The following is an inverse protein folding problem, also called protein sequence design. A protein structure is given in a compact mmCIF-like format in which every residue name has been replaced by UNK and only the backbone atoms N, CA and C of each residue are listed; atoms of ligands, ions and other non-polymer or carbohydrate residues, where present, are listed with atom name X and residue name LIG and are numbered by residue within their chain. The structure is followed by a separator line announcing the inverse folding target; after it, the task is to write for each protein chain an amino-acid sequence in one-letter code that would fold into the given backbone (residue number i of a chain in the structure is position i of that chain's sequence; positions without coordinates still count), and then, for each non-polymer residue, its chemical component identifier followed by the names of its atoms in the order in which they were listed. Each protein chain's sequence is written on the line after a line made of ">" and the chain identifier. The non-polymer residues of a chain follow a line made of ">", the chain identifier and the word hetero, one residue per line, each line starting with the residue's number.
data_IF_325523126688
#
_entry.id   IF_325523126688
#
_cell.length_a   1.000
_cell.length_b   1.000
_cell.length_c   1.000
_cell.angle_alpha   90.00
_cell.angle_beta   90.00
_cell.angle_gamma   90.00
#
_symmetry.space_group_name_H-M   'P 1'
#
loop_
_entity.id
_entity.type
_entity.pdbx_description
1 polymer ?
#
# COMPACT_ATOMS: atom_id res chain seq x y z
N UNK A 1 -35.72 -5.36 -7.83
CA UNK A 1 -35.78 -5.16 -6.36
C UNK A 1 -33.58 -5.18 -5.85
N UNK A 2 -32.84 -4.19 -6.28
CA UNK A 2 -31.43 -4.20 -6.33
C UNK A 2 -31.07 -4.07 -4.65
N UNK A 3 -30.97 -4.67 -3.99
CA UNK A 3 -30.20 -4.80 -2.39
C UNK A 3 -28.98 -3.47 -2.38
N UNK A 4 -28.64 -2.91 -1.20
CA UNK A 4 -27.65 -1.83 -1.16
C UNK A 4 -26.86 -2.83 -1.16
N UNK A 5 -25.43 -2.00 -1.01
CA UNK A 5 -23.91 -3.02 -0.28
C UNK A 5 -24.23 -3.25 1.23
N UNK A 6 -24.93 -2.63 1.99
CA UNK A 6 -25.25 -2.78 3.46
C UNK A 6 -26.09 -3.73 4.00
N UNK A 7 -26.85 -4.10 3.20
CA UNK A 7 -28.26 -5.08 3.39
C UNK A 7 -27.83 -6.41 2.49
N UNK A 8 -27.02 -6.55 1.72
CA UNK A 8 -26.19 -7.81 1.47
C UNK A 8 -25.11 -7.93 2.14
N UNK A 9 -24.24 -7.18 3.09
CA UNK A 9 -23.40 -6.76 3.95
C UNK A 9 -23.81 -7.90 5.18
N UNK A 10 -25.31 -7.10 5.63
CA UNK A 10 -26.00 -7.55 6.79
C UNK A 10 -26.50 -9.01 6.92
N UNK A 11 -26.79 -9.66 5.58
CA UNK A 11 -27.62 -10.62 5.25
C UNK A 11 -26.35 -11.57 4.78
N UNK A 12 -24.82 -11.40 4.87
CA UNK A 12 -23.89 -12.35 4.58
C UNK A 12 -23.52 -12.57 5.97
N UNK A 13 -23.45 -11.43 7.03
CA UNK A 13 -23.31 -11.66 8.79
C UNK A 13 -24.29 -12.44 9.15
N UNK A 14 -25.72 -12.41 8.71
CA UNK A 14 -26.42 -13.53 9.47
C UNK A 14 -26.48 -14.83 9.16
N UNK A 15 -25.37 -15.43 7.99
CA UNK A 15 -25.49 -16.65 7.95
C UNK A 15 -24.67 -17.44 8.90
N UNK A 16 -24.00 -16.86 9.40
CA UNK A 16 -22.49 -17.20 10.35
C UNK A 16 -22.01 -16.47 11.33
N UNK A 17 -22.46 -16.91 12.71
CA UNK A 17 -21.75 -15.60 13.76
C UNK A 17 -20.25 -15.66 14.20
N UNK A 18 -19.76 -17.02 13.66
CA UNK A 18 -17.94 -16.71 13.68
C UNK A 18 -17.81 -15.58 12.42
N UNK A 19 -18.40 -15.61 11.27
CA UNK A 19 -18.14 -14.60 10.39
C UNK A 19 -17.96 -13.24 10.74
N UNK A 20 -19.58 -13.04 11.26
CA UNK A 20 -19.67 -11.95 12.27
C UNK A 20 -19.50 -11.33 13.10
N UNK A 21 -18.65 -12.22 14.10
CA UNK A 21 -17.75 -11.67 14.91
C UNK A 21 -16.35 -11.16 14.75
N UNK A 22 -15.62 -11.91 13.15
CA UNK A 22 -14.31 -11.82 13.03
C UNK A 22 -14.46 -10.71 12.03
N UNK A 23 -15.70 -10.07 11.43
CA UNK A 23 -16.06 -9.10 10.64
C UNK A 23 -15.51 -8.01 11.67
N UNK A 24 -16.12 -7.63 12.68
CA UNK A 24 -16.24 -6.88 13.74
C UNK A 24 -15.21 -6.69 14.46
N UNK A 25 -14.42 -7.66 14.64
CA UNK A 25 -13.08 -7.74 15.09
C UNK A 25 -12.04 -6.48 14.16
N UNK A 26 -12.01 -7.16 12.63
CA UNK A 26 -11.84 -6.69 11.73
C UNK A 26 -12.03 -4.92 11.31
N UNK A 27 -12.80 -4.58 11.43
CA UNK A 27 -13.63 -3.12 11.84
C UNK A 27 -12.85 -2.46 12.70
N UNK A 28 -12.98 -3.22 14.14
CA UNK A 28 -12.28 -2.20 14.83
C UNK A 28 -10.90 -1.91 15.11
N UNK A 29 -10.39 -3.23 14.52
CA UNK A 29 -8.69 -3.35 14.06
C UNK A 29 -8.54 -2.12 13.08
N UNK A 30 -9.10 -1.93 12.04
CA UNK A 30 -9.16 -1.12 10.62
C UNK A 30 -9.21 0.55 11.79
N UNK A 31 -10.55 0.85 12.37
CA UNK A 31 -10.54 1.81 13.08
C UNK A 31 -9.40 2.42 13.71
N UNK A 32 -8.85 1.43 14.79
CA UNK A 32 -7.84 2.20 15.61
C UNK A 32 -6.96 2.22 14.64
N UNK A 33 -6.60 1.70 13.57
CA UNK A 33 -5.28 1.88 12.85
C UNK A 33 -5.22 3.09 11.77
N UNK A 34 -6.95 3.42 11.30
CA UNK A 34 -7.22 4.80 10.83
C UNK A 34 -6.77 5.95 11.72
N UNK A 35 -7.34 6.15 12.81
CA UNK A 35 -7.25 6.51 13.81
C UNK A 35 -5.72 6.81 14.73
N UNK A 36 -5.05 6.09 14.12
CA UNK A 36 -3.47 6.24 14.27
C UNK A 36 -3.44 5.71 16.17
N UNK A 37 -4.32 4.73 16.69
CA UNK A 37 -3.98 4.17 18.39
C UNK A 37 -3.53 3.40 18.54
N UNK A 38 -2.28 3.25 18.20
CA UNK A 38 -0.96 2.07 18.47
C UNK A 38 -1.31 1.06 19.63
N UNK A 39 -1.62 1.60 20.92
CA UNK A 39 -2.13 0.91 22.24
C UNK A 39 -3.39 0.13 22.42
N UNK A 40 -4.24 1.01 21.53
CA UNK A 40 -5.87 -0.21 21.73
C UNK A 40 -5.99 -0.89 20.22
N UNK A 41 -4.79 -0.75 18.92
CA UNK A 41 -4.67 -1.60 17.90
C UNK A 41 -4.14 -3.10 18.31
N UNK A 42 -3.04 -2.75 19.50
CA UNK A 42 -2.24 -3.83 19.78
C UNK A 42 -3.14 -4.61 20.70
N UNK A 43 -3.57 -3.33 21.66
CA UNK A 43 -4.47 -4.28 22.88
C UNK A 43 -5.72 -4.99 22.39
N UNK A 44 -6.29 -4.65 21.29
CA UNK A 44 -7.31 -5.84 20.86
C UNK A 44 -6.73 -6.78 20.27
N UNK A 45 -5.37 -6.96 19.84
CA UNK A 45 -4.91 -8.45 18.93
C UNK A 45 -4.09 -9.28 20.08
N UNK A 46 -3.88 -8.57 21.17
CA UNK A 46 -3.61 -9.49 22.17
C UNK A 46 -4.56 -9.89 23.09
N UNK A 47 -5.61 -9.20 23.14
CA UNK A 47 -7.20 -9.89 23.81
C UNK A 47 -7.63 -10.99 23.10
N UNK A 48 -7.44 -10.99 21.84
CA UNK A 48 -8.37 -12.07 20.92
C UNK A 48 -7.31 -12.75 20.26
N UNK A 49 -5.94 -13.11 20.60
CA UNK A 49 -4.71 -13.62 20.01
C UNK A 49 -5.59 -15.65 19.75
N UNK A 50 -6.21 -15.86 21.01
CA UNK A 50 -6.38 -16.95 21.48
C UNK A 50 -7.85 -17.62 21.32
N UNK A 51 -8.86 -16.81 20.52
CA UNK A 51 -10.13 -16.79 20.01
C UNK A 51 -10.35 -16.73 18.85
N UNK A 52 -9.41 -16.41 17.83
CA UNK A 52 -10.21 -15.57 16.75
C UNK A 52 -9.25 -16.87 16.11
N UNK A 53 -9.80 -17.58 15.21
CA UNK A 53 -9.67 -18.60 13.64
C UNK A 53 -7.85 -18.71 13.35
N UNK A 54 -7.35 -19.92 13.66
CA UNK A 54 -5.70 -20.29 13.63
C UNK A 54 -5.14 -19.38 12.28
N UNK A 55 -5.82 -19.21 11.37
CA UNK A 55 -5.71 -18.10 10.19
C UNK A 55 -5.24 -16.95 10.75
N UNK A 56 -5.64 -16.27 11.21
CA UNK A 56 -5.78 -14.52 11.80
C UNK A 56 -4.45 -15.00 13.27
N UNK A 57 -4.38 -15.80 13.44
CA UNK A 57 -3.19 -16.11 14.82
C UNK A 57 -2.09 -15.99 13.98
N UNK A 58 -1.45 -16.53 13.04
CA UNK A 58 -0.35 -15.52 12.42
C UNK A 58 0.11 -14.39 11.93
N UNK A 59 -1.27 -13.90 11.66
CA UNK A 59 -1.15 -12.29 11.24
C UNK A 59 -1.18 -11.23 12.40
N UNK A 60 -1.35 -11.52 13.37
CA UNK A 60 -1.68 -10.95 14.76
C UNK A 60 -0.47 -11.45 15.46
N UNK A 61 0.51 -12.50 15.46
CA UNK A 61 1.61 -13.21 15.95
C UNK A 61 2.58 -12.02 15.06
N UNK A 62 2.57 -11.88 13.86
CA UNK A 62 3.43 -11.08 12.94
C UNK A 62 3.57 -9.96 13.20
N UNK A 63 2.07 -9.41 13.50
CA UNK A 63 2.07 -7.73 13.89
C UNK A 63 3.09 -7.68 15.05
N UNK A 64 2.67 -8.83 16.61
CA UNK A 64 3.35 -8.32 17.36
C UNK A 64 4.79 -8.61 17.36
N UNK A 65 5.32 -9.59 16.63
CA UNK A 65 6.40 -9.54 16.24
C UNK A 65 7.44 -7.99 15.79
N UNK A 66 6.75 -7.48 14.40
CA UNK A 66 7.05 -5.88 14.20
C UNK A 66 6.07 -4.64 14.97
N UNK A 67 5.69 -4.95 16.31
CA UNK A 67 4.92 -4.21 16.78
C UNK A 67 5.69 -2.31 16.76
N UNK A 68 7.03 -2.44 16.60
CA UNK A 68 7.47 -1.08 17.03
C UNK A 68 7.56 -0.99 15.63
N UNK A 69 8.06 -1.28 14.57
CA UNK A 69 8.34 -0.71 12.90
C UNK A 69 6.24 -0.38 12.72
N UNK A 70 5.36 -1.07 13.41
CA UNK A 70 4.18 -0.37 12.91
C UNK A 70 3.72 0.43 13.69
N UNK A 71 3.94 0.53 15.23
CA UNK A 71 3.89 2.04 15.80
C UNK A 71 4.65 3.31 15.48
N UNK A 72 5.34 2.90 14.90
CA UNK A 72 6.54 4.30 14.34
C UNK A 72 5.71 4.35 12.64
N UNK A 73 5.24 3.00 11.90
CA UNK A 73 4.23 3.56 11.15
C UNK A 73 3.05 4.10 10.98
N UNK A 74 2.43 4.28 12.31
CA UNK A 74 1.20 4.66 12.41
C UNK A 74 2.07 6.57 13.37
N UNK A 75 2.36 6.53 13.80
CA UNK A 75 2.85 8.08 14.36
C UNK A 75 3.69 8.75 13.86
N UNK A 76 4.70 7.99 12.62
CA UNK A 76 5.48 9.31 11.79
C UNK A 76 4.85 9.38 11.06
N UNK A 77 5.15 10.80 10.29
CA UNK A 77 4.28 11.45 9.10
C UNK A 77 5.14 10.83 8.10
N UNK A 78 5.87 10.21 7.72
CA UNK A 78 6.70 9.57 7.22
C UNK A 78 6.09 9.01 5.55
N UNK A 79 6.00 9.11 4.64
CA UNK A 79 5.29 8.67 3.20
C UNK A 79 6.17 8.05 2.36
N UNK A 80 5.88 6.51 2.23
CA UNK A 80 6.58 6.18 0.93
C UNK A 80 7.05 6.99 -0.71
N UNK A 81 6.36 7.94 -0.53
CA UNK A 81 5.98 8.90 -1.52
C UNK A 81 7.50 9.01 -2.36
N UNK A 82 8.53 9.55 -1.59
CA UNK A 82 9.71 9.48 -1.88
C UNK A 82 10.18 8.18 -2.38
N UNK A 83 10.04 7.20 -1.72
CA UNK A 83 11.04 5.89 -2.15
C UNK A 83 10.46 5.48 -3.21
N UNK A 84 8.61 5.48 -3.81
CA UNK A 84 8.42 5.41 -4.51
C UNK A 84 8.28 5.61 -5.81
N UNK A 85 8.32 7.48 -5.77
CA UNK A 85 8.87 7.65 -6.96
C UNK A 85 10.03 8.04 -7.55
N UNK A 86 11.49 7.21 -6.23
CA UNK A 86 12.63 6.99 -7.05
C UNK A 86 12.75 5.64 -7.72
N UNK A 87 11.91 4.49 -7.13
CA UNK A 87 11.62 2.75 -7.50
C UNK A 87 10.73 2.79 -8.92
N UNK A 88 9.88 4.35 -9.16
CA UNK A 88 9.19 4.19 -10.63
C UNK A 88 10.02 4.93 -11.62
N UNK A 89 10.93 6.05 -11.03
CA UNK A 89 12.15 6.43 -11.94
C UNK A 89 12.87 5.27 -12.43
N UNK A 90 13.34 4.34 -11.01
CA UNK A 90 14.56 3.60 -11.90
C UNK A 90 14.04 2.11 -12.70
N UNK A 91 12.47 2.01 -12.70
CA UNK A 91 12.36 1.09 -13.69
C UNK A 91 12.40 1.83 -14.50
N UNK A 92 11.46 3.24 -14.84
CA UNK A 92 11.70 4.04 -16.27
C UNK A 92 13.02 3.74 -17.16
N UNK A 93 14.00 4.16 -16.25
CA UNK A 93 15.36 4.11 -16.71
C UNK A 93 15.77 2.81 -17.43
N UNK A 94 15.09 1.57 -16.38
CA UNK A 94 15.98 0.56 -16.82
C UNK A 94 15.07 0.19 -18.20
N UNK A 95 13.57 0.25 -18.39
CA UNK A 95 12.91 -0.33 -19.26
C UNK A 95 13.51 0.62 -20.42
N UNK A 96 13.76 2.24 -20.40
CA UNK A 96 14.18 2.91 -21.91
C UNK A 96 15.95 2.71 -21.62
N UNK A 97 16.70 2.09 -21.61
CA UNK A 97 18.17 1.14 -21.52
C UNK A 97 17.94 -0.24 -21.71
N UNK A 98 16.78 -0.70 -22.47
CA UNK A 98 16.67 -1.68 -22.68
C UNK A 98 17.00 -1.92 -24.15
N UNK A 99 18.42 -2.97 -24.29
CA UNK A 99 18.69 -2.85 -25.78
C UNK A 99 20.50 -1.97 -26.03
N UNK A 100 20.92 -1.51 -24.81
CA UNK A 100 21.63 -0.69 -24.75
C UNK A 100 23.05 -1.54 -24.47
N UNK A 101 23.80 -1.48 -24.62
CA UNK A 101 25.22 -2.76 -24.38
C UNK A 101 26.22 -1.87 -23.68
N UNK A 102 26.01 -0.43 -23.96
CA UNK A 102 26.87 0.53 -22.89
C UNK A 102 26.31 1.58 -22.56
N UNK A 103 26.40 2.52 -21.63
CA UNK A 103 25.51 3.17 -20.72
C UNK A 103 25.88 4.84 -22.06
N UNK A 104 26.85 5.00 -22.01
CA UNK A 104 27.56 6.12 -23.19
C UNK A 104 26.82 6.43 -23.99
N UNK A 105 26.32 5.21 -24.86
CA UNK A 105 25.20 4.98 -25.67
C UNK A 105 23.96 5.94 -25.95
N UNK A 106 23.54 4.85 -24.20
CA UNK A 106 22.47 5.46 -24.18
C UNK A 106 22.06 7.05 -23.51
N UNK A 107 23.25 7.45 -23.19
CA UNK A 107 23.36 9.15 -22.47
C UNK A 107 23.40 9.71 -24.06
N UNK A 108 24.14 9.27 -24.97
CA UNK A 108 24.06 10.18 -26.22
C UNK A 108 22.98 10.13 -27.02
N UNK A 109 22.33 8.96 -27.24
CA UNK A 109 21.11 8.96 -27.27
C UNK A 109 19.92 9.82 -26.56
N UNK A 110 19.65 9.51 -25.63
CA UNK A 110 19.01 10.18 -24.73
C UNK A 110 18.88 11.53 -24.76
N UNK A 111 20.27 12.30 -24.94
CA UNK A 111 20.59 13.59 -25.01
C UNK A 111 19.73 14.34 -26.43
N UNK A 112 20.58 13.45 -27.40
CA UNK A 112 19.11 13.50 -28.87
C UNK A 112 18.32 14.12 -28.98
N UNK A 113 17.76 13.01 -28.44
CA UNK A 113 16.30 12.88 -28.52
C UNK A 113 15.31 13.91 -27.83
N UNK A 114 15.93 14.84 -26.45
CA UNK A 114 15.66 15.55 -25.45
C UNK A 114 16.06 16.52 -26.40
N UNK A 115 16.86 16.72 -27.00
CA UNK A 115 17.83 18.34 -27.98
C UNK A 115 16.73 18.23 -28.87
N UNK A 116 16.42 17.46 -29.51
CA UNK A 116 15.28 17.37 -30.75
C UNK A 116 14.14 17.40 -30.35
N UNK A 117 13.62 17.31 -29.09
CA UNK A 117 12.01 17.56 -29.10
C UNK A 117 12.11 19.05 -28.74
N UNK A 118 13.10 19.91 -27.76
CA UNK A 118 13.39 21.27 -27.39
C UNK A 118 13.35 22.19 -28.84
N UNK A 119 13.79 21.47 -29.94
CA UNK A 119 14.12 22.40 -31.15
C UNK A 119 12.43 22.23 -31.87
N UNK A 120 11.54 21.03 -31.58
CA UNK A 120 10.29 20.87 -32.29
C UNK A 120 9.18 22.42 -31.31
N UNK A 121 9.47 21.99 -30.01
CA UNK A 121 8.78 23.15 -29.48
C UNK A 121 9.16 24.37 -30.00
N UNK A 122 10.11 25.19 -30.53
CA UNK A 122 10.63 26.46 -30.41
C UNK A 122 10.40 26.75 -32.00
N UNK A 123 9.64 26.12 -32.34
CA UNK A 123 9.55 25.92 -34.55
C UNK A 123 8.00 26.63 -34.53
N UNK A 124 7.16 26.34 -33.11
CA UNK A 124 5.37 26.09 -33.25
C UNK A 124 4.97 27.73 -32.84
N UNK A 125 6.02 28.92 -32.48
CA UNK A 125 6.01 30.02 -31.81
C UNK A 125 6.48 30.80 -32.86
N UNK A 126 6.07 31.16 -34.00
CA UNK A 126 6.66 32.32 -34.88
C UNK A 126 5.75 32.74 -35.86
#
# INVERSE_FOLDING_TARGET
>A
MHLTNKEILNKLLSYSEDLKHHYQLYQLLLFHFQNKEPEKFFGLIEDNLKQVHPIFQTVFKTFLKDKEKIVNALQLPYSNAKLEATNNLIKLIKHNAFGFRNFENFKKERTKFVLSKSSLSSTHYS
#
